data_IF_310828270560
#
_entry.id   IF_310828270560
#
_cell.length_a   1.000
_cell.length_b   1.000
_cell.length_c   1.000
_cell.angle_alpha   90.00
_cell.angle_beta   90.00
_cell.angle_gamma   90.00
#
_symmetry.space_group_name_H-M   'P 1'
#
loop_
_entity.id
_entity.type
_entity.pdbx_description
1 polymer ?
#
# COMPACT_ATOMS: atom_id res chain seq x y z
N UNK A 1 -17.80 -20.52 7.22
CA UNK A 1 -17.50 -20.31 6.02
C UNK A 1 -17.40 -18.69 6.02
N UNK A 2 -16.23 -18.10 5.29
CA UNK A 2 -16.13 -17.04 4.91
C UNK A 2 -15.30 -17.04 2.76
N UNK A 3 -15.92 -17.29 2.52
CA UNK A 3 -15.71 -17.68 0.97
C UNK A 3 -16.49 -16.19 1.10
N UNK A 4 -15.49 -14.84 0.55
CA UNK A 4 -16.32 -13.69 0.08
C UNK A 4 -14.82 -12.65 0.02
N UNK A 5 -15.04 -11.24 -0.41
CA UNK A 5 -14.25 -10.43 -0.41
C UNK A 5 -14.99 -9.94 0.67
N UNK A 6 -15.24 -9.59 1.83
CA UNK A 6 -15.54 -8.82 2.86
C UNK A 6 -15.19 -7.48 3.06
N UNK A 7 -16.08 -7.11 3.53
CA UNK A 7 -15.47 -5.36 3.49
C UNK A 7 -15.14 -5.28 5.14
N UNK A 8 -14.07 -4.17 5.16
CA UNK A 8 -13.88 -3.49 6.54
C UNK A 8 -14.81 -3.94 7.72
N UNK A 9 -14.28 -4.19 9.34
CA UNK A 9 -15.05 -3.70 10.06
C UNK A 9 -14.76 -2.92 10.69
N UNK A 10 -15.77 -2.09 11.25
CA UNK A 10 -15.39 -0.64 12.77
C UNK A 10 -13.93 -0.88 12.71
N UNK A 11 -13.25 -1.86 13.23
CA UNK A 11 -11.79 -1.62 13.70
C UNK A 11 -11.11 -1.25 12.42
N UNK A 12 -11.28 -2.17 10.95
CA UNK A 12 -10.66 -1.65 9.93
C UNK A 12 -11.32 -0.04 9.76
N UNK A 13 -12.15 0.77 9.60
CA UNK A 13 -12.91 1.56 9.44
C UNK A 13 -12.08 2.66 9.54
N UNK A 14 -11.60 2.53 11.23
CA UNK A 14 -11.14 3.59 12.00
C UNK A 14 -9.92 3.45 12.04
N UNK A 15 -9.05 2.90 11.30
CA UNK A 15 -7.85 2.37 10.77
C UNK A 15 -7.71 3.44 9.47
N UNK A 16 -8.53 3.01 8.62
CA UNK A 16 -8.79 4.12 7.58
C UNK A 16 -8.43 5.38 7.51
N UNK A 17 -9.75 5.84 8.05
CA UNK A 17 -9.76 7.47 8.93
C UNK A 17 -8.45 7.72 9.22
N UNK A 18 -8.10 7.06 10.44
CA UNK A 18 -6.75 7.89 10.72
C UNK A 18 -5.73 7.33 10.00
N UNK A 19 -5.29 6.44 8.51
CA UNK A 19 -4.45 6.50 7.54
C UNK A 19 -4.40 7.67 7.04
N UNK A 20 -5.80 8.25 6.21
CA UNK A 20 -5.98 9.38 5.74
C UNK A 20 -5.97 10.70 6.66
N UNK A 21 -6.08 10.93 8.23
CA UNK A 21 -5.71 12.12 8.54
C UNK A 21 -3.90 11.86 8.72
N UNK A 22 -3.19 10.49 8.68
CA UNK A 22 -1.75 10.88 8.87
C UNK A 22 -1.29 11.50 7.45
N UNK A 23 -1.70 10.85 6.29
CA UNK A 23 -1.54 11.21 4.83
C UNK A 23 -1.59 12.24 3.85
N UNK A 24 -2.84 12.78 4.28
CA UNK A 24 -3.82 13.57 3.50
C UNK A 24 -2.88 14.83 3.31
N UNK A 25 -1.99 15.18 3.63
CA UNK A 25 -0.79 16.59 3.32
C UNK A 25 0.47 15.93 2.49
N UNK A 26 0.63 14.66 2.67
CA UNK A 26 2.07 14.27 2.32
C UNK A 26 2.08 14.18 0.76
N UNK A 27 0.99 14.61 -0.05
CA UNK A 27 1.88 15.12 -1.36
C UNK A 27 1.74 14.18 -2.30
N UNK A 28 0.40 13.08 -2.18
CA UNK A 28 -0.30 11.45 -2.68
C UNK A 28 -0.41 12.01 -4.30
N UNK A 29 0.55 11.68 -5.40
CA UNK A 29 0.03 11.67 -6.57
C UNK A 29 -0.57 10.44 -7.04
N UNK A 30 -0.97 9.27 -6.45
CA UNK A 30 -1.62 8.48 -6.81
C UNK A 30 -1.52 7.65 -5.50
N UNK A 31 -2.72 6.51 -6.16
CA UNK A 31 -2.66 5.64 -5.29
C UNK A 31 -3.45 3.94 -5.62
N UNK A 32 -2.63 3.46 -5.09
CA UNK A 32 -3.26 2.29 -6.16
C UNK A 32 -3.61 0.90 -4.85
N UNK A 33 -4.63 -0.15 -4.97
CA UNK A 33 -5.42 -0.74 -3.85
C UNK A 33 -5.61 -2.71 -4.82
N UNK A 34 -5.06 -3.02 -4.41
CA UNK A 34 -5.42 -4.86 -5.07
C UNK A 34 -7.31 -4.61 -4.97
N UNK A 35 -7.86 -5.34 -6.03
CA UNK A 35 -9.20 -5.62 -6.71
C UNK A 35 -10.33 -5.56 -5.29
N UNK A 36 -9.84 -6.27 -4.14
CA UNK A 36 -10.88 -6.59 -2.80
C UNK A 36 -10.57 -5.34 -2.54
N UNK A 37 -12.64 -5.87 -1.69
CA UNK A 37 -13.01 -4.53 -1.15
C UNK A 37 -12.55 -3.86 0.32
N UNK A 38 -11.76 -5.12 0.93
CA UNK A 38 -11.37 -4.59 1.95
C UNK A 38 -9.88 -3.78 1.67
N UNK A 39 -9.40 -3.80 0.53
CA UNK A 39 -8.66 -2.91 0.54
C UNK A 39 -8.51 -1.26 -0.25
N UNK A 40 -9.75 -1.65 -1.10
CA UNK A 40 -10.26 -0.37 -1.54
C UNK A 40 -10.62 0.57 -0.62
N UNK A 41 -11.57 -0.08 0.32
CA UNK A 41 -12.16 0.78 1.50
C UNK A 41 -10.78 1.48 2.45
N UNK A 42 -10.04 0.73 2.62
CA UNK A 42 -8.79 0.91 3.59
C UNK A 42 -8.38 2.67 3.14
N UNK A 43 -8.11 2.65 1.71
CA UNK A 43 -7.56 3.85 0.67
C UNK A 43 -9.18 4.88 0.38
N UNK A 44 -9.85 4.45 0.49
CA UNK A 44 -11.13 5.35 -0.06
C UNK A 44 -11.48 6.43 0.60
N UNK A 45 -11.03 6.54 2.32
CA UNK A 45 -11.11 8.18 3.02
C UNK A 45 -9.78 9.04 2.47
N UNK A 46 -8.71 7.95 2.12
CA UNK A 46 -7.74 9.08 1.92
C UNK A 46 -7.78 9.96 0.23
N UNK A 47 -8.44 8.78 -0.19
CA UNK A 47 -8.41 9.13 -1.80
C UNK A 47 -9.49 10.35 -2.39
N UNK A 48 -10.47 10.06 -1.25
CA UNK A 48 -11.76 11.57 -1.12
C UNK A 48 -10.83 12.76 -0.78
N UNK A 49 -9.67 12.26 0.44
CA UNK A 49 -9.41 13.85 1.03
C UNK A 49 -8.38 14.28 0.02
N UNK A 50 -7.64 13.63 -0.92
CA UNK A 50 -6.51 14.21 -1.55
C UNK A 50 -7.16 14.49 -3.32
N UNK A 51 -8.23 13.90 -3.12
CA UNK A 51 -9.31 14.24 -4.48
C UNK A 51 -8.32 13.29 -5.58
N UNK A 52 -7.99 11.77 -5.46
CA UNK A 52 -7.29 10.97 -6.39
C UNK A 52 -8.33 9.38 -6.47
N UNK A 53 -7.98 9.26 -7.74
CA UNK A 53 -8.50 7.89 -8.11
C UNK A 53 -8.07 6.55 -7.31
N UNK A 54 -8.49 5.67 -6.97
CA UNK A 54 -8.29 4.37 -6.29
C UNK A 54 -7.46 3.36 -7.65
N UNK A 55 -6.31 3.46 -8.54
CA UNK A 55 -5.72 2.68 -9.07
C UNK A 55 -5.86 0.77 -9.02
N UNK A 56 -7.27 0.30 -9.03
CA UNK A 56 -7.26 -1.07 -8.99
C UNK A 56 -5.87 -1.90 -9.96
N UNK A 57 -4.84 -3.40 -9.10
CA UNK A 57 -4.23 -3.66 -9.68
C UNK A 57 -4.64 -5.45 -8.90
N UNK A 58 -4.15 -6.09 -9.87
CA UNK A 58 -4.83 -7.80 -9.76
C UNK A 58 -3.84 -8.09 -8.31
N UNK A 59 -4.06 -8.89 -7.45
CA UNK A 59 -3.02 -9.05 -6.13
C UNK A 59 -1.42 -9.72 -6.72
N UNK A 60 -1.84 -10.72 -7.98
CA UNK A 60 -0.66 -11.17 -8.54
C UNK A 60 0.11 -10.41 -9.51
N UNK A 61 -0.14 -9.15 -9.79
CA UNK A 61 0.53 -8.55 -10.83
C UNK A 61 1.37 -7.45 -9.91
N UNK A 62 2.49 -8.16 -9.39
CA UNK A 62 3.18 -7.51 -8.63
C UNK A 62 4.59 -6.69 -9.58
N UNK A 63 5.01 -7.74 -10.48
CA UNK A 63 5.90 -6.69 -11.03
C UNK A 63 5.40 -6.11 -11.97
N UNK A 64 4.24 -6.23 -12.37
CA UNK A 64 3.43 -5.10 -13.24
C UNK A 64 3.95 -3.68 -12.65
N UNK A 65 3.08 -4.34 -11.29
CA UNK A 65 3.08 -2.34 -9.70
C UNK A 65 4.78 -2.55 -10.04
N UNK A 66 5.27 -3.07 -9.67
CA UNK A 66 6.84 -2.46 -9.37
C UNK A 66 7.39 -1.66 -10.71
N UNK A 67 7.11 -2.05 -12.01
CA UNK A 67 7.63 -1.74 -12.77
C UNK A 67 6.73 -0.01 -13.26
N UNK A 68 5.48 0.09 -13.29
CA UNK A 68 4.71 1.21 -13.01
C UNK A 68 5.32 2.23 -12.30
N UNK A 69 5.86 1.51 -10.74
CA UNK A 69 5.93 2.80 -9.86
C UNK A 69 7.58 3.21 -9.94
N UNK A 70 8.16 2.38 -11.04
CA UNK A 70 9.62 2.97 -11.30
C UNK A 70 9.08 3.70 -12.77
N UNK A 71 8.90 3.28 -13.40
CA UNK A 71 8.63 4.10 -14.75
C UNK A 71 7.60 5.43 -14.96
N UNK A 72 6.54 5.26 -14.07
CA UNK A 72 5.69 6.12 -14.13
C UNK A 72 5.32 7.60 -12.89
N UNK A 73 5.78 7.37 -12.01
CA UNK A 73 6.12 7.65 -10.38
C UNK A 73 7.32 8.18 -9.88
N UNK A 74 8.61 8.09 -11.40
CA UNK A 74 10.26 8.67 -10.53
C UNK A 74 9.15 10.37 -9.55
N UNK A 75 9.95 10.41 -8.23
CA UNK A 75 10.10 11.42 -7.61
C UNK A 75 8.76 11.50 -7.18
N UNK A 76 7.53 10.78 -7.16
CA UNK A 76 6.01 11.35 -6.44
C UNK A 76 6.15 10.05 -5.44
N UNK A 77 5.16 11.29 -4.62
CA UNK A 77 4.76 9.73 -3.06
C UNK A 77 3.15 9.24 -3.70
N UNK A 78 3.45 7.71 -3.71
CA UNK A 78 2.48 6.74 -4.12
C UNK A 78 2.17 5.82 -2.64
N UNK A 79 1.31 5.65 -2.99
CA UNK A 79 0.81 5.11 -1.68
C UNK A 79 -0.03 3.65 -2.69
N UNK A 80 0.55 2.29 -1.92
CA UNK A 80 0.15 1.19 -2.64
C UNK A 80 -0.95 0.71 -1.01
N UNK A 81 -2.33 -0.37 -1.26
CA UNK A 81 -2.31 -1.07 -0.49
C UNK A 81 -2.73 -2.41 -1.00
N UNK A 82 -1.76 -3.00 -0.39
CA UNK A 82 -1.49 -5.06 -0.49
C UNK A 82 -1.85 -5.42 0.50
N UNK A 83 -1.30 -6.93 0.46
CA UNK A 83 -1.53 -7.69 1.76
C UNK A 83 -0.25 -8.35 2.28
N UNK A 84 -0.12 -9.06 3.51
CA UNK A 84 0.79 -9.47 4.18
C UNK A 84 1.38 -10.84 3.55
N UNK A 85 0.88 -11.00 2.24
CA UNK A 85 1.11 -12.28 1.57
C UNK A 85 2.42 -11.04 0.27
N UNK A 86 1.83 -10.28 -0.08
CA UNK A 86 2.19 -9.64 -1.10
C UNK A 86 3.05 -8.13 -1.25
N UNK A 87 2.94 -8.02 0.38
CA UNK A 87 3.93 -6.97 0.51
C UNK A 87 5.39 -7.21 0.91
N UNK A 88 5.82 -8.48 1.27
CA UNK A 88 7.66 -8.87 1.03
C UNK A 88 8.14 -8.72 -0.04
N UNK A 89 7.15 -9.87 -0.97
CA UNK A 89 7.10 -9.39 -2.28
C UNK A 89 7.54 -8.29 -2.95
N UNK A 90 6.57 -7.22 -3.36
CA UNK A 90 6.96 -6.23 -3.59
C UNK A 90 7.36 -5.35 -2.92
N UNK A 91 8.08 -5.50 -1.96
CA UNK A 91 9.31 -4.83 -1.54
C UNK A 91 10.77 -5.21 -2.03
N UNK A 92 11.11 -6.49 -1.82
CA UNK A 92 11.62 -7.36 -2.91
C UNK A 92 11.97 -6.77 -4.15
N UNK A 93 10.70 -6.81 -5.20
CA UNK A 93 10.37 -6.17 -6.30
C UNK A 93 11.40 -4.81 -6.60
N UNK A 94 11.04 -3.99 -5.19
CA UNK A 94 11.38 -2.94 -5.21
C UNK A 94 13.00 -2.92 -4.76
N UNK A 95 13.45 -3.70 -4.33
CA UNK A 95 14.81 -4.05 -4.37
C UNK A 95 15.35 -3.72 -2.96
N UNK A 96 14.17 -4.33 -2.02
CA UNK A 96 14.50 -4.58 -0.53
C UNK A 96 15.11 -5.46 -0.56
N UNK A 97 16.25 -6.12 0.02
CA UNK A 97 17.01 -7.27 0.48
C UNK A 97 16.69 -8.05 1.68
N UNK A 98 16.31 -7.65 2.24
CA UNK A 98 15.97 -8.16 3.91
C UNK A 98 14.79 -8.50 3.65
N UNK A 99 14.52 -10.20 4.56
CA UNK A 99 13.69 -10.72 4.65
C UNK A 99 12.28 -9.69 5.18
N UNK A 100 11.14 -9.85 4.68
CA UNK A 100 10.31 -9.32 5.84
C UNK A 100 9.08 -10.29 5.84
N UNK A 101 8.61 -10.72 7.30
CA UNK A 101 7.40 -11.15 7.58
C UNK A 101 6.29 -10.45 8.19
N UNK A 102 5.25 -10.27 7.75
CA UNK A 102 4.11 -10.36 8.28
C UNK A 102 3.17 -10.93 8.51
N UNK A 103 2.35 -10.88 10.13
CA UNK A 103 1.32 -12.32 10.50
C UNK A 103 0.67 -12.22 9.53
N UNK A 104 -0.35 -13.36 9.78
CA UNK A 104 -1.84 -13.44 8.82
C UNK A 104 -2.66 -12.56 9.62
N UNK A 105 -2.86 -12.24 10.50
CA UNK A 105 -3.73 -11.52 11.81
C UNK A 105 -2.98 -9.87 12.03
N UNK A 106 -1.87 -10.02 11.25
CA UNK A 106 -1.16 -8.63 11.59
C UNK A 106 -1.53 -7.32 10.61
N UNK A 107 -2.07 -6.52 11.25
CA UNK A 107 -2.75 -5.42 10.36
C UNK A 107 -1.65 -4.20 10.92
N UNK A 108 -2.28 -2.91 9.91
CA UNK A 108 -1.93 -1.37 9.91
C UNK A 108 -0.01 -1.41 9.91
N UNK A 109 0.18 -2.03 9.48
CA UNK A 109 1.38 -1.97 8.93
C UNK A 109 1.48 -0.52 7.29
N UNK A 110 2.54 -0.07 8.07
CA UNK A 110 2.46 1.31 6.95
C UNK A 110 4.44 0.93 6.66
N UNK A 111 4.38 0.91 5.39
CA UNK A 111 5.87 0.34 4.44
C UNK A 111 6.57 2.32 3.80
N UNK A 112 7.63 2.68 4.43
CA UNK A 112 7.87 3.47 3.74
C UNK A 112 9.21 3.19 2.73
N UNK A 113 9.04 3.38 1.49
CA UNK A 113 10.26 2.85 0.49
C UNK A 113 10.91 4.46 -0.08
N UNK A 114 12.06 4.59 0.13
CA UNK A 114 12.73 5.36 -0.66
C UNK A 114 13.90 4.84 -1.78
N UNK A 115 13.94 4.56 -2.74
CA UNK A 115 14.64 4.49 -3.97
C UNK A 115 15.86 5.26 -3.97
N UNK A 116 16.81 4.61 -3.81
CA UNK A 116 18.47 5.24 -4.04
C UNK A 116 18.77 4.63 -5.03
N UNK A 117 19.88 5.94 -6.34
CA UNK A 117 20.26 5.27 -7.74
C UNK A 117 21.29 4.24 -6.86
N UNK A 118 22.28 4.67 -6.32
CA UNK A 118 23.54 3.36 -5.89
C UNK A 118 23.63 2.40 -5.11
N UNK A 119 22.43 2.44 -4.24
CA UNK A 119 21.94 2.15 -2.78
C UNK A 119 20.65 1.36 -2.91
N UNK A 120 20.59 -0.03 -2.13
CA UNK A 120 19.54 -0.56 -1.95
C UNK A 120 18.03 0.62 -1.27
N UNK A 121 17.29 0.51 -1.44
CA UNK A 121 15.85 1.57 -0.71
C UNK A 121 15.63 2.08 0.28
N UNK A 122 15.74 2.96 1.06
CA UNK A 122 15.81 2.86 2.41
C UNK A 122 14.51 2.71 2.49
N UNK A 123 14.23 1.43 3.55
CA UNK A 123 12.90 0.97 4.19
C UNK A 123 12.99 1.36 5.99
N UNK A 124 11.66 1.96 5.95
CA UNK A 124 11.13 1.83 7.41
C UNK A 124 9.85 1.56 7.54
N UNK A 125 9.62 0.87 8.93
CA UNK A 125 8.29 0.52 9.18
C UNK A 125 7.48 1.21 10.12
N UNK A 126 6.28 1.54 10.36
CA UNK A 126 5.38 2.40 11.05
C UNK A 126 3.98 1.52 11.11
N UNK A 127 3.71 1.35 12.71
CA UNK A 127 2.50 0.59 13.01
C UNK A 127 1.51 1.54 13.39
N UNK A 128 0.40 1.51 12.78
CA UNK A 128 -0.95 2.49 12.90
C UNK A 128 -1.52 1.86 14.49
#
# INVERSE_FOLDING_TARGET
MMEGDPPLNEHGQRRADQLSSLLKDAGIAAIYSSQYTRARQTVEPLAQAVGRDIRVIQKDDLAGLAARLSTEHAGEVVLVVAHSDTIPKLLAALGHAAPVEIGRSEFNNLWFIVPRADNPPLVSRLKL
#
